data_IF_058543978490
#
_entry.id   IF_058543978490
#
_cell.length_a   1.000
_cell.length_b   1.000
_cell.length_c   1.000
_cell.angle_alpha   90.00
_cell.angle_beta   90.00
_cell.angle_gamma   90.00
#
_symmetry.space_group_name_H-M   'P 1'
#
loop_
_entity.id
_entity.type
_entity.pdbx_description
1 polymer ?
#
# COMPACT_ATOMS: atom_id res chain seq x y z
N UNK A 1 -12.07 30.20 -3.30
CA UNK A 1 -10.59 29.17 -2.22
C UNK A 1 -10.49 27.75 -2.12
N UNK A 2 -9.44 27.13 -3.57
CA UNK A 2 -9.19 26.25 -3.92
C UNK A 2 -7.66 25.79 -3.52
N UNK A 3 -7.30 26.56 -2.83
CA UNK A 3 -5.62 26.68 -2.56
C UNK A 3 -5.48 25.60 -1.39
N UNK A 4 -6.01 25.37 -0.04
CA UNK A 4 -6.29 24.72 0.65
C UNK A 4 -6.51 23.36 0.04
N UNK A 5 -7.03 23.08 -0.10
CA UNK A 5 -7.45 21.15 -0.76
C UNK A 5 -6.52 21.14 -1.86
N UNK A 6 -5.58 22.07 -2.36
CA UNK A 6 -4.45 21.30 -3.04
C UNK A 6 -3.32 21.11 -2.32
N UNK A 7 -3.15 22.07 -1.24
CA UNK A 7 -1.84 21.56 -0.37
C UNK A 7 -1.91 19.92 0.53
N UNK A 8 -3.99 20.09 0.64
CA UNK A 8 -4.22 18.80 1.62
C UNK A 8 -4.42 17.52 0.99
N UNK A 9 -4.42 17.76 -0.61
CA UNK A 9 -5.00 16.52 -1.09
C UNK A 9 -2.93 15.92 -1.44
N UNK A 10 -2.10 15.93 -1.29
CA UNK A 10 -1.05 15.35 -1.84
C UNK A 10 -0.72 14.88 -0.67
N UNK A 11 -1.35 14.92 1.17
CA UNK A 11 -0.62 13.90 1.56
C UNK A 11 -0.65 12.54 1.33
N UNK A 12 -0.32 11.68 2.23
CA UNK A 12 -1.22 10.10 2.45
C UNK A 12 -2.47 10.05 2.76
N UNK A 13 -3.29 9.36 2.42
CA UNK A 13 -5.15 9.26 2.88
C UNK A 13 -5.74 7.74 2.81
N UNK A 14 -6.64 7.64 3.09
CA UNK A 14 -7.38 6.25 3.57
C UNK A 14 -7.89 6.11 2.03
N UNK A 15 -8.14 7.44 1.37
CA UNK A 15 -8.59 7.29 0.19
C UNK A 15 -7.70 7.34 -1.34
N UNK A 16 -6.93 7.04 -0.70
CA UNK A 16 -5.16 6.88 -1.90
C UNK A 16 -4.55 5.79 -1.59
N UNK A 17 -4.54 5.22 0.01
CA UNK A 17 -3.75 4.21 0.44
C UNK A 17 -4.34 3.24 0.87
N UNK A 18 -5.66 3.28 1.24
CA UNK A 18 -6.45 1.88 1.11
C UNK A 18 -7.08 0.98 -0.25
N UNK A 19 -6.74 -0.25 0.28
CA UNK A 19 -6.98 -1.35 -0.58
C UNK A 19 -8.62 -1.14 -0.76
N UNK A 20 -9.42 -1.89 -1.32
CA UNK A 20 -11.00 -1.72 -1.96
C UNK A 20 -11.67 -2.35 -0.75
N UNK A 21 -12.64 -1.64 0.03
CA UNK A 21 -13.58 -2.37 0.85
C UNK A 21 -13.59 -3.84 0.81
N UNK A 22 -14.37 -4.35 -0.17
CA UNK A 22 -14.30 -5.66 -0.16
C UNK A 22 -13.74 -6.73 -0.18
N UNK A 23 -12.30 -6.35 -0.68
CA UNK A 23 -11.23 -6.87 -0.17
C UNK A 23 -10.65 -7.57 1.02
N UNK A 24 -10.95 -6.47 2.03
CA UNK A 24 -11.47 -6.98 3.40
C UNK A 24 -12.35 -8.03 3.77
N UNK A 25 -12.86 -8.67 2.77
CA UNK A 25 -14.47 -9.03 3.61
C UNK A 25 -14.49 -10.16 2.55
N UNK A 26 -13.73 -10.96 1.44
CA UNK A 26 -13.39 -12.23 1.24
C UNK A 26 -13.98 -13.28 2.53
N UNK A 27 -14.31 -14.07 1.96
CA UNK A 27 -14.51 -15.07 3.19
C UNK A 27 -13.06 -16.00 2.94
N UNK A 28 -12.75 -16.69 4.42
CA UNK A 28 -11.54 -17.77 4.26
C UNK A 28 -11.94 -18.74 3.61
N UNK A 29 -11.84 -18.74 2.25
CA UNK A 29 -11.83 -19.95 1.45
C UNK A 29 -10.59 -20.78 1.54
N UNK A 30 -10.13 -22.00 1.88
CA UNK A 30 -9.43 -22.81 2.07
C UNK A 30 -8.69 -23.08 0.66
N UNK A 31 -8.58 -22.20 -0.35
CA UNK A 31 -7.96 -21.98 -1.56
C UNK A 31 -7.05 -21.05 -1.01
N UNK A 32 -5.37 -21.60 -1.54
CA UNK A 32 -4.17 -21.12 -1.30
C UNK A 32 -4.08 -19.92 -1.76
N UNK A 33 -4.43 -19.85 -2.71
CA UNK A 33 -4.42 -18.47 -3.51
C UNK A 33 -5.05 -17.36 -2.61
N UNK A 34 -6.20 -17.52 -2.56
CA UNK A 34 -7.07 -16.08 -1.59
C UNK A 34 -6.19 -16.16 -0.56
N UNK A 35 -6.09 -16.93 0.30
CA UNK A 35 -5.13 -17.24 1.73
C UNK A 35 -3.92 -16.24 1.56
N UNK A 36 -3.05 -16.49 0.52
CA UNK A 36 -2.44 -15.98 0.38
C UNK A 36 -2.27 -14.00 -0.47
N UNK A 37 -3.42 -13.87 -1.29
CA UNK A 37 -3.89 -12.63 -1.28
C UNK A 37 -4.67 -11.99 -0.26
N UNK A 38 -5.22 -12.60 0.66
CA UNK A 38 -5.59 -12.09 1.77
C UNK A 38 -4.80 -11.58 3.19
N UNK A 39 -3.25 -12.43 2.71
CA UNK A 39 -1.98 -12.02 3.76
C UNK A 39 -1.30 -11.09 2.94
N UNK A 40 -1.23 -10.88 1.38
CA UNK A 40 -1.10 -9.67 1.11
C UNK A 40 -1.04 -9.01 1.42
N UNK A 41 -2.83 -8.66 1.22
CA UNK A 41 -3.27 -7.46 1.63
C UNK A 41 -3.27 -6.99 2.99
N UNK A 42 -3.63 -7.79 4.03
CA UNK A 42 -2.96 -8.19 5.70
C UNK A 42 -1.91 -7.09 6.25
N UNK A 43 -0.99 -6.95 4.95
CA UNK A 43 0.73 -6.73 5.35
C UNK A 43 0.33 -5.66 4.39
N UNK A 44 -0.23 -4.96 3.40
CA UNK A 44 -0.07 -4.12 2.68
C UNK A 44 -1.02 -3.08 3.74
N UNK A 45 -1.97 -3.31 4.51
CA UNK A 45 -2.97 -2.52 5.64
C UNK A 45 -1.78 -1.79 6.93
N UNK A 46 -0.98 -3.36 6.87
CA UNK A 46 -0.06 -2.69 7.83
C UNK A 46 1.22 -1.83 7.59
N UNK A 47 1.62 -2.03 6.43
CA UNK A 47 2.70 -0.95 6.21
C UNK A 47 1.84 0.07 6.04
N UNK A 48 0.58 0.64 5.27
CA UNK A 48 0.46 2.12 5.19
C UNK A 48 -0.72 2.50 6.12
N UNK A 49 -0.52 1.73 7.17
CA UNK A 49 -1.77 2.08 8.47
C UNK A 49 -0.81 3.38 8.76
N UNK A 50 0.11 3.38 9.52
CA UNK A 50 1.00 4.73 9.71
C UNK A 50 1.05 5.85 9.04
N UNK A 51 1.29 5.79 7.80
CA UNK A 51 1.12 6.55 6.44
C UNK A 51 0.20 7.19 6.18
N UNK A 52 -1.10 6.56 6.18
CA UNK A 52 -2.37 7.12 6.49
C UNK A 52 -2.77 8.12 7.65
N UNK A 53 -2.36 7.28 8.77
CA UNK A 53 -3.24 8.15 9.91
C UNK A 53 -2.29 9.54 10.30
N UNK A 54 -1.04 9.52 9.83
CA UNK A 54 0.19 10.80 9.88
C UNK A 54 -1.01 12.00 8.72
N UNK A 55 -0.86 11.22 7.52
CA UNK A 55 -1.54 12.44 6.68
C UNK A 55 -2.96 12.82 7.21
N UNK A 56 -4.18 11.65 7.28
CA UNK A 56 -5.57 12.09 8.09
C UNK A 56 -5.12 13.46 9.59
N UNK A 57 -3.98 12.75 10.29
CA UNK A 57 -3.72 13.97 11.27
C UNK A 57 -3.42 15.17 11.11
N UNK A 58 -2.78 15.31 10.12
CA UNK A 58 -2.11 16.87 9.32
C UNK A 58 -3.37 17.27 8.73
N UNK A 59 -3.82 16.86 8.02
CA UNK A 59 -5.49 17.20 7.66
C UNK A 59 -6.46 17.90 8.42
N UNK A 60 -6.46 17.02 9.71
CA UNK A 60 -7.13 17.58 10.89
C UNK A 60 -6.29 19.12 11.30
N UNK A 61 -5.16 18.81 11.67
CA UNK A 61 -4.42 20.41 12.28
C UNK A 61 -4.29 21.61 11.10
N UNK A 62 -4.76 22.48 12.13
CA UNK A 62 -4.18 24.07 11.30
C UNK A 62 -2.77 24.01 11.22
N UNK A 63 -1.87 24.25 10.17
CA UNK A 63 -0.29 24.41 10.09
C UNK A 63 -0.18 25.84 10.57
N UNK A 64 0.88 25.53 11.29
CA UNK A 64 1.49 27.21 12.08
C UNK A 64 2.01 28.06 11.20
N UNK A 65 2.40 27.41 9.84
CA UNK A 65 2.82 28.14 9.04
C UNK A 65 1.87 28.43 7.51
N UNK A 66 1.58 29.04 7.22
CA UNK A 66 0.24 29.23 6.00
C UNK A 66 0.61 30.50 5.17
N UNK A 67 1.50 30.12 4.28
CA UNK A 67 1.75 31.23 3.42
C UNK A 67 1.05 31.02 1.55
N UNK A 68 1.33 31.42 0.41
CA UNK A 68 0.98 31.42 -0.78
C UNK A 68 1.54 29.96 -1.33
N UNK A 69 3.22 29.91 -0.94
CA UNK A 69 3.61 28.68 -1.46
C UNK A 69 4.02 27.37 -0.50
N UNK A 70 3.72 27.54 0.68
CA UNK A 70 4.14 26.87 1.94
C UNK A 70 3.42 26.47 2.78
N UNK A 71 2.90 25.77 3.60
CA UNK A 71 2.13 24.62 4.64
C UNK A 71 3.08 24.10 5.84
N UNK A 72 3.44 24.55 6.89
CA UNK A 72 4.30 23.92 7.64
C UNK A 72 3.67 23.91 9.06
N UNK A 73 4.03 22.57 9.44
CA UNK A 73 3.10 21.78 11.10
C UNK A 73 4.75 21.72 11.64
N UNK A 74 4.46 22.65 12.99
CA UNK A 74 5.59 22.35 13.71
C UNK A 74 5.13 20.82 14.91
N UNK A 75 6.21 20.22 15.71
CA UNK A 75 5.68 19.05 15.97
C UNK A 75 4.63 18.99 17.06
N UNK A 76 3.80 17.87 17.06
CA UNK A 76 2.76 17.96 17.81
C UNK A 76 2.51 16.68 17.44
N UNK A 77 1.79 16.23 19.15
CA UNK A 77 1.14 14.75 19.28
C UNK A 77 0.11 14.26 18.15
N UNK A 78 0.30 12.90 17.59
CA UNK A 78 -0.22 11.90 16.99
C UNK A 78 -0.35 10.91 18.09
N UNK A 79 -1.48 10.58 18.18
CA UNK A 79 -1.94 8.98 18.85
C UNK A 79 -1.85 8.36 17.22
N UNK A 80 -1.83 7.13 17.68
CA UNK A 80 -2.07 6.43 16.49
C UNK A 80 -2.50 4.73 17.20
N UNK A 81 -3.58 3.84 16.30
CA UNK A 81 -3.75 2.71 16.75
C UNK A 81 -3.54 2.18 15.26
N UNK A 82 -2.69 1.05 15.87
CA UNK A 82 -1.63 0.19 14.91
C UNK A 82 -2.60 -1.51 15.36
N UNK A 83 -3.46 -2.00 14.22
CA UNK A 83 -3.57 -3.01 14.00
C UNK A 83 -3.18 -4.40 12.99
N UNK A 84 -1.69 -4.03 13.11
CA UNK A 84 -1.19 -5.06 12.47
C UNK A 84 0.94 -5.10 12.80
N UNK A 85 1.37 -6.50 12.47
CA UNK A 85 2.63 -6.67 12.75
C UNK A 85 3.48 -6.02 11.58
N UNK A 86 3.40 -5.47 10.76
CA UNK A 86 4.00 -5.00 8.91
C UNK A 86 5.40 -4.49 9.81
N UNK A 87 5.02 -3.35 10.53
CA UNK A 87 6.20 -2.40 11.14
C UNK A 87 6.88 -3.20 13.01
N UNK A 88 6.38 -4.50 12.94
CA UNK A 88 6.34 -5.04 14.75
C UNK A 88 6.28 -4.17 15.69
N UNK A 89 4.90 -3.41 15.21
CA UNK A 89 4.20 -2.82 16.69
C UNK A 89 2.62 -3.48 16.63
N UNK A 90 2.29 -3.14 17.78
CA UNK A 90 0.97 -3.58 17.92
C UNK A 90 0.10 -2.77 19.03
N UNK A 91 -1.39 -1.99 18.74
CA UNK A 91 -1.62 -1.29 20.04
C UNK A 91 -1.87 -0.11 19.68
N UNK A 92 -2.06 0.95 21.15
CA UNK A 92 -1.61 2.06 20.79
C UNK A 92 -0.36 2.70 21.13
N UNK A 93 -0.32 3.82 19.91
CA UNK A 93 1.44 4.42 19.83
C UNK A 93 1.04 5.90 19.69
N UNK A 94 1.94 6.45 20.52
CA UNK A 94 1.62 8.05 20.64
C UNK A 94 3.46 8.17 19.96
N UNK A 95 3.11 9.47 19.16
CA UNK A 95 4.96 10.05 18.59
C UNK A 95 4.59 11.51 18.10
N UNK A 96 5.39 11.79 17.91
CA UNK A 96 4.93 13.56 17.71
C UNK A 96 5.70 13.99 16.06
N UNK A 97 4.73 14.86 15.32
CA UNK A 97 5.18 14.67 14.24
C UNK A 97 5.09 16.39 13.51
N UNK A 98 6.10 16.32 12.69
CA UNK A 98 6.28 17.63 12.06
C UNK A 98 5.99 17.27 10.65
N UNK A 99 5.66 18.40 9.58
CA UNK A 99 5.53 18.52 8.34
C UNK A 99 5.15 19.56 7.56
N UNK A 100 6.02 19.76 6.55
CA UNK A 100 6.28 20.78 5.12
C UNK A 100 5.58 20.30 4.35
N UNK A 101 4.80 21.53 2.94
CA UNK A 101 4.53 21.26 1.79
C UNK A 101 4.79 22.76 1.10
N UNK A 102 5.63 22.70 -0.29
CA UNK A 102 5.99 23.67 -0.65
C UNK A 102 5.44 23.28 -2.25
N UNK A 103 4.57 24.18 -2.56
CA UNK A 103 4.27 24.51 -3.89
C UNK A 103 5.15 25.18 -4.32
N UNK A 104 5.56 24.38 -5.81
CA UNK A 104 6.38 24.60 -6.82
C UNK A 104 6.09 25.45 -8.00
N UNK A 105 7.00 26.05 -8.63
CA UNK A 105 6.09 26.67 -9.83
C UNK A 105 5.23 26.37 -10.93
N UNK A 106 4.70 25.08 -11.14
CA UNK A 106 4.26 24.56 -12.45
C UNK A 106 3.21 23.92 -11.77
N UNK A 107 2.59 24.14 -10.23
CA UNK A 107 1.81 23.74 -9.69
C UNK A 107 1.71 22.42 -9.33
N UNK A 108 2.86 21.50 -9.15
CA UNK A 108 3.34 20.31 -8.18
C UNK A 108 3.75 20.92 -6.90
N UNK A 109 3.70 20.00 -5.96
CA UNK A 109 3.99 19.99 -4.12
C UNK A 109 4.97 19.18 -3.78
N UNK A 110 5.98 19.69 -3.66
CA UNK A 110 7.27 18.53 -2.65
C UNK A 110 6.34 18.93 -0.77
N UNK A 111 6.53 17.58 -0.48
CA UNK A 111 6.32 17.37 0.95
C UNK A 111 7.60 16.24 1.72
N UNK A 112 7.59 17.04 3.18
CA UNK A 112 8.25 15.84 4.04
C UNK A 112 7.65 15.81 5.20
N UNK A 113 7.76 14.63 5.93
CA UNK A 113 7.33 14.13 7.27
C UNK A 113 8.46 13.43 7.79
N UNK A 114 8.23 14.41 9.41
CA UNK A 114 9.59 13.95 9.91
C UNK A 114 8.61 13.32 11.97
N UNK A 115 8.98 12.75 11.99
CA UNK A 115 8.70 12.03 13.41
C UNK A 115 9.86 12.27 14.52
N UNK A 116 9.02 12.09 15.80
CA UNK A 116 9.89 11.70 17.13
C UNK A 116 9.35 11.11 18.51
N UNK A 117 9.88 10.16 18.93
CA UNK A 117 9.17 9.47 19.99
C UNK A 117 8.42 10.79 21.21
N UNK A 118 9.09 11.45 21.50
CA UNK A 118 8.60 12.93 22.08
C UNK A 118 8.72 13.90 21.94
N UNK A 119 7.98 15.14 22.13
CA UNK A 119 8.25 16.82 22.06
C UNK A 119 9.48 17.29 22.48
N UNK A 120 10.56 16.68 22.85
CA UNK A 120 11.95 17.09 23.36
C UNK A 120 12.55 16.43 22.35
N UNK A 121 12.54 15.72 21.35
CA UNK A 121 13.68 14.97 20.65
C UNK A 121 13.76 15.47 19.36
N UNK A 122 14.67 15.33 18.25
CA UNK A 122 14.76 15.76 17.08
C UNK A 122 13.95 14.96 16.14
N UNK A 123 13.36 15.45 15.98
CA UNK A 123 12.58 14.90 14.52
C UNK A 123 13.28 14.55 13.26
N UNK A 124 13.10 13.15 12.97
CA UNK A 124 13.91 12.49 11.92
C UNK A 124 12.95 12.44 10.48
N UNK A 125 13.29 12.72 9.63
CA UNK A 125 12.97 12.38 8.33
C UNK A 125 12.07 11.28 8.09
N UNK A 126 11.07 10.80 7.82
CA UNK A 126 10.92 9.63 8.26
C UNK A 126 9.92 9.41 6.26
N UNK A 127 9.43 10.30 5.44
CA UNK A 127 8.51 10.37 5.04
C UNK A 127 8.87 11.88 3.73
N UNK A 128 8.81 11.40 1.77
CA UNK A 128 8.65 12.59 1.47
C UNK A 128 7.81 12.28 0.29
N UNK A 129 7.66 13.35 -0.56
CA UNK A 129 7.28 12.81 -2.01
C UNK A 129 6.67 13.98 -2.39
N UNK A 130 6.55 14.34 -3.71
CA UNK A 130 6.38 14.93 -5.01
C UNK A 130 4.92 14.80 -5.70
N UNK A 131 4.42 15.63 -5.72
CA UNK A 131 3.41 15.37 -6.49
C UNK A 131 1.94 16.38 -7.47
N UNK A 132 1.32 16.22 -8.13
CA UNK A 132 0.54 17.43 -9.01
C UNK A 132 -0.69 16.62 -9.25
N UNK A 133 -1.52 17.43 -7.95
CA UNK A 133 -2.39 16.65 -7.61
C UNK A 133 -2.92 15.72 -6.80
N UNK A 134 -3.13 14.78 -7.79
CA UNK A 134 -3.26 13.01 -6.78
C UNK A 134 -1.81 12.36 -7.22
N UNK A 135 -1.18 12.58 -8.34
CA UNK A 135 -0.16 11.84 -9.26
C UNK A 135 0.59 12.29 -8.58
N UNK A 136 1.93 11.05 -8.53
CA UNK A 136 3.26 11.72 -8.13
C UNK A 136 3.85 10.61 -7.54
N UNK A 137 5.02 10.69 -6.84
CA UNK A 137 5.99 9.69 -6.05
C UNK A 137 5.91 10.22 -4.36
N UNK A 138 5.77 8.86 -3.75
CA UNK A 138 6.07 9.04 -2.07
C UNK A 138 7.24 7.66 -1.93
N UNK A 139 7.77 8.42 -0.93
CA UNK A 139 8.86 7.27 -0.13
C UNK A 139 8.53 7.37 1.20
N UNK A 140 8.86 6.05 2.03
CA UNK A 140 8.37 6.06 3.41
C UNK A 140 9.84 5.17 4.03
N UNK A 141 10.72 5.90 4.63
CA UNK A 141 11.53 5.29 5.54
C UNK A 141 10.75 4.34 6.37
N UNK A 142 10.08 3.15 6.62
CA UNK A 142 9.55 2.38 7.31
C UNK A 142 10.38 1.92 8.85
N UNK A 143 11.59 2.15 8.52
CA UNK A 143 12.74 1.29 8.79
C UNK A 143 12.81 2.72 9.98
N UNK A 144 12.99 3.87 9.59
CA UNK A 144 13.15 5.08 10.26
C UNK A 144 11.84 5.11 11.16
N UNK A 145 10.26 4.95 10.88
CA UNK A 145 8.99 4.81 11.63
C UNK A 145 8.99 3.87 12.99
N UNK A 146 9.62 2.88 12.15
CA UNK A 146 9.69 1.65 13.25
C UNK A 146 10.07 1.85 14.63
N UNK A 147 11.88 2.20 14.48
CA UNK A 147 12.58 2.82 15.15
C UNK A 147 12.15 4.00 15.97
N UNK A 148 11.29 4.90 15.49
CA UNK A 148 10.69 6.44 16.31
C UNK A 148 9.32 5.63 17.29
N UNK A 149 8.60 4.61 16.76
CA UNK A 149 8.10 4.21 17.86
C UNK A 149 8.28 2.71 18.83
N UNK A 150 9.37 2.68 18.61
CA UNK A 150 10.02 2.09 19.82
C UNK A 150 10.15 0.53 19.10
N UNK A 151 9.85 -0.16 17.99
CA UNK A 151 10.53 -1.15 17.39
C UNK A 151 11.71 -1.69 16.79
N UNK A 152 12.26 -2.59 17.31
CA UNK A 152 13.56 -2.93 16.27
C UNK A 152 13.30 -3.48 14.88
N UNK A 153 11.97 -3.61 14.50
CA UNK A 153 11.86 -3.96 13.18
C UNK A 153 12.45 -3.18 12.08
N UNK A 154 13.08 -3.87 11.16
CA UNK A 154 13.23 -3.23 9.82
C UNK A 154 12.52 -3.73 8.58
N UNK A 155 11.47 -3.11 8.26
CA UNK A 155 10.28 -3.40 7.49
C UNK A 155 11.14 -2.78 5.83
N UNK A 156 11.98 -1.82 6.26
CA UNK A 156 12.48 -1.59 4.67
C UNK A 156 12.05 0.11 4.31
N UNK A 157 12.18 -0.11 2.66
CA UNK A 157 11.50 1.33 2.39
C UNK A 157 10.50 1.58 1.62
N UNK A 158 9.45 1.53 1.63
CA UNK A 158 8.10 1.74 1.09
C UNK A 158 7.98 3.39 -0.12
N UNK A 159 7.91 2.82 -1.25
CA UNK A 159 8.02 3.86 -2.21
C UNK A 159 6.69 3.24 -3.10
N UNK A 160 6.15 4.32 -3.75
CA UNK A 160 4.67 4.31 -4.47
C UNK A 160 4.78 5.38 -5.16
N UNK A 161 4.11 5.41 -6.69
CA UNK A 161 3.95 5.91 -7.41
C UNK A 161 3.07 5.79 -8.40
N UNK A 162 2.17 6.76 -8.16
CA UNK A 162 0.81 7.17 -8.69
C UNK A 162 0.95 8.07 -10.04
N UNK A 163 0.37 7.13 -10.78
CA UNK A 163 0.09 7.31 -12.54
C UNK A 163 -1.17 7.84 -12.59
N UNK A 164 -1.47 8.21 -14.04
CA UNK A 164 -2.87 8.06 -14.39
C UNK A 164 -2.39 6.40 -14.99
N UNK A 165 -4.59 5.95 -14.80
CA UNK A 165 -4.55 4.69 -15.40
C UNK A 165 -4.08 4.32 -17.13
N UNK A 166 -3.33 3.32 -17.48
CA UNK A 166 -3.32 2.82 -18.53
C UNK A 166 -4.35 3.40 -19.77
N UNK A 167 -4.06 4.00 -20.64
CA UNK A 167 -4.89 3.92 -22.30
C UNK A 167 -6.26 3.23 -22.67
N UNK A 168 -6.37 1.75 -21.94
CA UNK A 168 -7.48 1.11 -21.50
C UNK A 168 -8.18 1.23 -20.75
N UNK A 169 -8.00 2.02 -19.97
CA UNK A 169 -9.35 3.05 -19.34
C UNK A 169 -9.99 2.37 -17.94
N UNK A 170 -9.12 0.97 -17.72
CA UNK A 170 -9.85 0.12 -16.25
C UNK A 170 -10.03 0.56 -14.90
N UNK A 171 -8.94 1.59 -14.80
CA UNK A 171 -8.83 2.12 -13.22
C UNK A 171 -9.24 3.66 -13.60
N UNK A 172 -9.46 4.44 -12.45
CA UNK A 172 -9.23 5.44 -12.51
C UNK A 172 -8.39 6.09 -11.76
N UNK A 173 -6.78 5.72 -11.54
CA UNK A 173 -5.25 5.85 -10.69
C UNK A 173 -5.13 4.51 -10.69
N UNK A 174 -3.76 4.15 -11.35
CA UNK A 174 -3.10 2.89 -10.85
C UNK A 174 -2.02 3.81 -9.57
N UNK A 175 -1.71 3.18 -8.63
CA UNK A 175 -0.19 3.54 -7.16
C UNK A 175 0.48 2.22 -7.63
N UNK A 176 1.65 2.42 -8.14
CA UNK A 176 2.73 1.24 -7.95
C UNK A 176 3.51 1.05 -6.90
N UNK A 177 3.43 -0.03 -5.42
CA UNK A 177 4.07 0.17 -4.93
C UNK A 177 5.46 -0.44 -4.72
N UNK A 178 6.72 -0.45 -4.24
CA UNK A 178 8.12 -1.32 -3.85
C UNK A 178 8.20 -1.34 -2.55
N UNK A 179 8.05 -2.26 -1.98
CA UNK A 179 8.65 -2.03 -0.46
C UNK A 179 10.17 -2.58 -0.84
N UNK A 180 11.64 -2.13 -0.58
CA UNK A 180 13.22 -2.37 -0.70
C UNK A 180 13.32 -3.16 0.94
N UNK A 181 13.93 -3.77 1.04
CA UNK A 181 14.63 -4.21 2.01
C UNK A 181 16.45 -4.91 1.99
N UNK A 182 16.93 -3.84 1.50
CA UNK A 182 18.37 -4.95 1.01
C UNK A 182 18.05 -4.88 -0.19
N UNK A 183 18.37 -5.61 -0.63
CA UNK A 183 18.57 -6.35 -2.22
C UNK A 183 17.35 -6.74 -2.38
N UNK A 184 16.03 -7.15 -1.91
CA UNK A 184 14.84 -7.29 -1.52
C UNK A 184 14.08 -6.50 -2.11
N UNK A 185 12.78 -6.55 -3.39
CA UNK A 185 11.68 -5.56 -3.76
C UNK A 185 10.66 -6.73 -3.39
N UNK A 186 9.87 -5.85 -3.15
CA UNK A 186 8.45 -6.25 -2.96
C UNK A 186 7.58 -5.39 -4.01
N UNK A 187 6.84 -5.48 -5.15
CA UNK A 187 6.15 -4.92 -5.64
C UNK A 187 4.22 -4.94 -5.10
N UNK A 188 3.63 -3.99 -5.37
CA UNK A 188 2.16 -4.12 -5.33
C UNK A 188 1.89 -3.36 -6.14
N UNK A 189 0.65 -3.33 -6.42
CA UNK A 189 -0.05 -2.64 -7.43
C UNK A 189 -1.50 -1.96 -7.19
N UNK A 190 -2.05 -0.78 -6.99
CA UNK A 190 -3.73 -0.81 -6.75
C UNK A 190 -4.21 0.01 -8.15
N UNK A 191 -5.55 -0.35 -8.10
CA UNK A 191 -6.30 -0.08 -8.98
C UNK A 191 -7.52 0.89 -8.40
N UNK A 192 -7.10 1.86 -8.30
CA UNK A 192 -8.21 2.54 -7.97
C UNK A 192 -9.88 2.04 -8.49
N UNK A 193 -10.94 2.16 -8.18
CA UNK A 193 -12.05 1.76 -8.66
C UNK A 193 -12.04 -0.03 -9.00
N UNK A 194 -11.42 -0.37 -9.11
CA UNK A 194 -11.02 -2.01 -9.97
C UNK A 194 -10.70 -3.32 -9.18
N UNK A 195 -9.73 -3.38 -8.27
CA UNK A 195 -9.21 -3.93 -7.76
C UNK A 195 -7.62 -3.39 -6.97
N UNK A 196 -7.31 -4.74 -6.38
CA UNK A 196 -6.00 -4.63 -5.84
C UNK A 196 -4.91 -5.94 -6.46
N UNK A 197 -4.20 -5.27 -6.93
CA UNK A 197 -2.94 -6.52 -8.16
C UNK A 197 -1.89 -6.32 -7.36
N UNK A 198 -1.37 -7.54 -7.02
CA UNK A 198 -0.26 -8.06 -6.01
C UNK A 198 1.22 -8.18 -7.06
N UNK A 199 2.00 -7.95 -7.07
CA UNK A 199 3.00 -8.43 -8.40
C UNK A 199 4.49 -8.63 -7.43
N UNK A 200 4.01 -9.53 -6.52
CA UNK A 200 5.79 -9.76 -5.99
C UNK A 200 6.87 -10.41 -6.68
N UNK A 201 7.72 -10.03 -7.69
CA UNK A 201 8.99 -10.49 -7.71
C UNK A 201 9.47 -11.24 -6.81
N UNK A 202 9.27 -12.03 -6.21
CA UNK A 202 10.08 -12.92 -5.67
C UNK A 202 11.35 -13.89 -5.87
N UNK A 203 12.71 -12.76 -5.61
CA UNK A 203 14.33 -14.05 -5.86
C UNK A 203 13.91 -15.44 -4.95
N UNK A 204 13.82 -16.19 -5.67
CA UNK A 204 14.19 -17.80 -5.66
C UNK A 204 15.12 -17.91 -4.84
N UNK A 205 14.92 -18.53 -3.10
CA UNK A 205 15.93 -18.36 -2.24
C UNK A 205 16.40 -19.57 -2.55
N UNK A 206 17.54 -20.63 -2.08
CA UNK A 206 18.06 -21.37 -1.89
C UNK A 206 17.36 -23.03 -1.68
N UNK A 207 16.23 -22.96 -0.97
CA UNK A 207 14.88 -24.22 -0.82
C UNK A 207 14.07 -23.76 -1.49
N UNK A 208 14.11 -23.22 -2.82
CA UNK A 208 12.91 -23.82 -3.66
C UNK A 208 11.84 -23.33 -3.92
N UNK A 209 11.07 -22.67 -3.15
CA UNK A 209 9.88 -22.09 -2.62
C UNK A 209 9.64 -20.66 -3.16
N UNK A 210 9.45 -20.94 -4.60
CA UNK A 210 8.29 -19.72 -4.91
C UNK A 210 7.03 -19.38 -4.45
N UNK A 211 6.98 -18.50 -3.77
CA UNK A 211 5.76 -17.46 -3.56
C UNK A 211 5.14 -16.88 -4.82
N UNK A 212 3.88 -16.57 -4.63
CA UNK A 212 3.16 -15.72 -5.77
C UNK A 212 3.72 -14.84 -6.71
N UNK A 213 4.79 -14.76 -7.91
CA UNK A 213 4.91 -13.76 -8.50
C UNK A 213 3.90 -12.55 -9.00
N UNK A 214 2.80 -12.48 -8.78
CA UNK A 214 1.74 -11.64 -8.92
C UNK A 214 0.02 -12.19 -8.45
N UNK A 215 -0.56 -11.68 -7.50
CA UNK A 215 -1.96 -11.57 -7.89
C UNK A 215 -2.86 -10.68 -7.79
N UNK A 216 -3.52 -10.50 -8.45
CA UNK A 216 -4.31 -9.95 -8.53
C UNK A 216 -6.12 -10.14 -8.39
N UNK A 217 -6.48 -9.43 -7.13
CA UNK A 217 -8.09 -9.54 -6.93
C UNK A 217 -9.16 -8.50 -7.58
N UNK A 218 -10.09 -8.78 -8.37
CA UNK A 218 -11.57 -7.95 -8.37
C UNK A 218 -12.29 -8.25 -7.66
N UNK A 219 -13.06 -7.26 -7.49
CA UNK A 219 -14.38 -7.35 -6.74
C UNK A 219 -15.37 -7.08 -7.41
N UNK A 220 -16.65 -7.48 -7.50
CA UNK A 220 -18.02 -6.64 -6.44
C UNK A 220 -18.84 -8.11 -6.62
N UNK A 221 -19.50 -8.25 -5.37
CA UNK A 221 -20.88 -9.60 -4.92
C UNK A 221 -20.01 -11.03 -5.48
N UNK A 222 -19.74 -11.20 -6.51
CA UNK A 222 -18.82 -12.10 -6.95
C UNK A 222 -17.00 -11.67 -7.32
N UNK A 223 -16.20 -12.40 -7.65
CA UNK A 223 -15.05 -12.22 -7.55
C UNK A 223 -13.61 -13.01 -8.14
N UNK A 224 -13.21 -12.34 -9.29
CA UNK A 224 -11.75 -12.77 -9.69
C UNK A 224 -10.31 -12.83 -9.35
N UNK A 225 -9.51 -13.91 -8.67
CA UNK A 225 -8.74 -14.04 -8.67
C UNK A 225 -7.97 -14.17 -9.43
N UNK A 226 -7.01 -13.46 -9.89
CA UNK A 226 -5.51 -13.56 -11.16
C UNK A 226 -4.36 -14.07 -10.89
N UNK A 227 -3.11 -14.78 -11.00
CA UNK A 227 -2.03 -14.70 -10.45
C UNK A 227 -1.32 -15.21 -11.77
N UNK A 228 0.41 -14.50 -11.52
CA UNK A 228 1.22 -15.69 -11.73
C UNK A 228 2.41 -16.17 -10.52
N UNK A 229 3.03 -17.46 -10.88
CA UNK A 229 4.07 -17.75 -10.39
C UNK A 229 5.16 -17.80 -10.99
N UNK A 230 6.24 -17.45 -11.02
CA UNK A 230 7.52 -17.53 -11.34
C UNK A 230 8.19 -18.97 -10.57
N UNK A 231 8.41 -19.77 -11.89
CA UNK A 231 9.26 -20.72 -10.75
C UNK A 231 10.60 -21.20 -11.80
N UNK A 232 11.69 -20.79 -11.60
CA UNK A 232 12.93 -20.26 -12.58
C UNK A 232 12.82 -19.61 -13.08
N UNK A 233 12.98 -19.99 -15.08
CA UNK A 233 12.47 -19.37 -15.95
C UNK A 233 10.98 -19.48 -16.68
N UNK A 234 10.10 -20.14 -15.90
CA UNK A 234 8.73 -20.66 -15.90
C UNK A 234 7.83 -19.96 -15.45
N UNK A 235 7.48 -19.15 -16.36
CA UNK A 235 6.11 -18.07 -15.79
C UNK A 235 4.38 -18.94 -15.75
N UNK A 236 4.01 -19.03 -14.96
CA UNK A 236 2.80 -20.07 -14.75
C UNK A 236 1.79 -18.88 -14.63
N UNK A 237 0.35 -18.77 -14.90
CA UNK A 237 -0.42 -17.91 -14.38
C UNK A 237 -1.86 -19.07 -14.17
N UNK A 238 -2.36 -18.33 -12.87
CA UNK A 238 -3.56 -18.84 -12.29
C UNK A 238 -4.53 -18.21 -12.39
N UNK A 239 -6.06 -18.40 -12.05
CA UNK A 239 -6.99 -17.58 -12.20
C UNK A 239 -8.08 -18.30 -11.27
N UNK A 240 -8.61 -17.77 -10.33
CA UNK A 240 -9.82 -18.68 -8.72
C UNK A 240 -10.41 -17.76 -9.61
N UNK A 241 -12.13 -18.14 -9.38
CA UNK A 241 -13.27 -17.15 -8.49
C UNK A 241 -14.12 -17.46 -7.49
N UNK A 242 -14.60 -16.78 -6.54
CA UNK A 242 -15.15 -16.79 -5.46
C UNK A 242 -16.55 -15.84 -5.59
N UNK A 243 -17.76 -16.66 -5.05
CA UNK A 243 -18.64 -15.91 -4.72
C UNK A 243 -18.75 -15.21 -3.76
N UNK A 244 -19.82 -14.75 -2.96
CA UNK A 244 -20.33 -13.98 -2.25
C UNK A 244 -20.70 -15.01 -0.81
N UNK A 245 -20.29 -16.68 -1.24
CA UNK A 245 -20.20 -17.53 0.16
C UNK A 245 -18.59 -17.97 0.09
N UNK A 246 -17.88 -17.23 -0.84
CA UNK A 246 -16.21 -17.97 -0.24
C UNK A 246 -15.95 -19.16 -1.16
N UNK A 247 -17.18 -19.65 -1.57
CA UNK A 247 -16.95 -20.97 -2.39
C UNK A 247 -15.89 -20.88 -3.61
N UNK A 248 -14.74 -21.49 -3.62
CA UNK A 248 -13.36 -21.22 -5.08
C UNK A 248 -14.49 -22.17 -6.11
N UNK A 249 -14.11 -21.36 -6.96
CA UNK A 249 -14.34 -22.38 -8.56
C UNK A 249 -13.45 -22.19 -9.28
N UNK A 250 -13.00 -23.53 -9.96
CA UNK A 250 -11.54 -23.55 -11.04
C UNK A 250 -10.21 -22.67 -10.54
N UNK A 251 -8.66 -23.55 -10.88
CA UNK A 251 -7.62 -23.48 -10.58
C UNK A 251 -7.19 -23.89 -12.15
N UNK A 252 -7.23 -22.72 -12.97
CA UNK A 252 -7.35 -22.73 -14.70
C UNK A 252 -4.85 -22.50 -14.86
N UNK A 253 -4.63 -23.44 -15.22
CA UNK A 253 -2.90 -23.24 -15.34
C UNK A 253 -2.29 -23.56 -16.51
N UNK A 254 -1.28 -23.64 -16.60
CA UNK A 254 -0.42 -24.80 -17.72
C UNK A 254 -0.50 -26.14 -17.46
N UNK A 255 -0.87 -26.94 -18.12
CA UNK A 255 -1.84 -28.76 -17.81
C UNK A 255 -0.15 -29.56 -17.26
N UNK A 256 0.83 -28.52 -17.20
CA UNK A 256 1.87 -29.55 -16.72
C UNK A 256 2.19 -30.00 -15.71
N UNK A 257 1.24 -28.80 -14.44
CA UNK A 257 1.93 -29.30 -13.11
C UNK A 257 0.32 -29.27 -12.05
N UNK A 258 -0.69 -28.72 -12.49
CA UNK A 258 -2.14 -29.12 -11.93
C UNK A 258 -2.92 -29.55 -12.51
N UNK A 259 -3.53 -30.57 -12.63
CA UNK A 259 -5.08 -31.10 -12.92
C UNK A 259 -6.27 -30.56 -11.42
N UNK A 260 -6.96 -29.39 -12.05
CA UNK A 260 -7.45 -29.52 -10.66
C UNK A 260 -9.50 -29.54 -11.31
N UNK A 261 -10.25 -30.40 -10.65
CA UNK A 261 -11.45 -30.37 -11.30
C UNK A 261 -12.30 -29.50 -10.16
N UNK A 262 -12.81 -29.15 -10.74
CA UNK A 262 -14.47 -27.46 -10.43
C UNK A 262 -15.10 -27.11 -11.55
N UNK A 263 -16.45 -26.58 -10.84
CA UNK A 263 -16.90 -25.98 -12.26
C UNK A 263 -16.29 -24.41 -12.80
N UNK A 264 -16.40 -24.71 -14.01
CA UNK A 264 -15.77 -23.41 -14.51
C UNK A 264 -16.18 -21.73 -13.86
N UNK A 265 -15.42 -20.78 -13.70
CA UNK A 265 -16.02 -19.37 -13.64
C UNK A 265 -17.53 -19.43 -14.40
N UNK A 266 -18.45 -18.91 -13.70
CA UNK A 266 -19.74 -18.64 -14.18
C UNK A 266 -19.77 -16.95 -15.03
N UNK A 267 -19.54 -16.74 -15.95
CA UNK A 267 -19.48 -15.31 -16.86
C UNK A 267 -20.48 -14.85 -15.95
#
# INVERSE_FOLDING_TARGET
>A
MLEEAAFLAVLPSAERLSPPEGLRTAPQGPDPVLAAGQAAAQRWFGLVEVPIALGEALRAQVPDERTAVARRWAPFEVAQQIDGDALGLSGSTTSWASAEILQLDDGSFEWTIALAPTEADEPRAVAHGTQQGRLGEQVWDLTSVAEVLGSDSAPGQLSLDSTDPDPEGTAARQVDADLRRGPISEPWQLLELTGMTFVADLAITDDGLAWPAAATVFHEGAGIGAGIVQQGTVELSFTACWDGAGQTSSRTGDPGIATVEGPPCAP
#
